data_IF_180060446882
#
_entry.id   IF_180060446882
#
_cell.length_a   1.000
_cell.length_b   1.000
_cell.length_c   1.000
_cell.angle_alpha   90.00
_cell.angle_beta   90.00
_cell.angle_gamma   90.00
#
_symmetry.space_group_name_H-M   'P 1'
#
loop_
_entity.id
_entity.type
_entity.pdbx_description
1 polymer ?
#
# COMPACT_ATOMS: atom_id res chain seq x y z
N UNK A 1 21.89 2.96 -11.34
CA UNK A 1 20.80 2.54 -11.42
C UNK A 1 20.53 1.70 -10.11
N UNK A 2 21.21 1.09 -9.41
CA UNK A 2 20.93 0.82 -8.33
C UNK A 2 19.88 1.38 -7.20
N UNK A 3 19.47 2.43 -7.24
CA UNK A 3 18.76 3.55 -6.96
C UNK A 3 17.38 3.06 -7.34
N UNK A 4 17.34 2.49 -8.49
CA UNK A 4 16.22 1.75 -9.15
C UNK A 4 15.55 0.74 -8.02
N UNK A 5 16.09 -0.23 -7.35
CA UNK A 5 15.25 -1.13 -6.46
C UNK A 5 14.42 -0.20 -5.34
N UNK A 6 15.17 0.72 -4.71
CA UNK A 6 14.55 1.55 -3.72
C UNK A 6 13.34 2.09 -4.57
N UNK A 7 13.60 2.73 -5.54
CA UNK A 7 12.10 3.64 -5.93
C UNK A 7 11.08 1.79 -6.51
N UNK A 8 11.50 1.21 -7.51
CA UNK A 8 9.91 0.55 -7.31
C UNK A 8 9.60 -0.14 -6.07
N UNK A 9 10.30 -0.57 -5.10
CA UNK A 9 9.62 -1.25 -3.80
C UNK A 9 9.02 -0.33 -3.29
N UNK A 10 8.74 1.28 -3.25
CA UNK A 10 7.67 2.23 -3.08
C UNK A 10 6.48 1.48 -3.62
N UNK A 11 6.53 0.78 -4.52
CA UNK A 11 5.30 0.83 -5.40
C UNK A 11 4.57 -1.03 -5.45
N UNK A 12 5.59 -1.47 -4.62
CA UNK A 12 5.32 -3.21 -3.96
C UNK A 12 4.78 -3.36 -3.17
N UNK A 13 4.08 -4.74 -2.78
CA UNK A 13 3.90 -4.81 -1.19
C UNK A 13 4.69 -4.47 -0.08
N UNK A 14 4.57 -3.87 1.23
CA UNK A 14 5.49 -3.99 2.17
C UNK A 14 5.68 -5.24 2.49
N UNK A 15 4.89 -5.77 2.41
CA UNK A 15 5.19 -7.67 2.44
C UNK A 15 4.04 -8.22 2.59
N UNK A 16 4.39 -9.26 1.26
CA UNK A 16 3.49 -10.54 1.58
C UNK A 16 2.81 -11.26 2.45
N UNK A 17 1.71 -11.93 2.73
CA UNK A 17 1.09 -12.89 3.83
C UNK A 17 1.89 -13.73 2.94
N UNK A 18 2.01 -14.27 1.57
CA UNK A 18 3.14 -15.38 1.46
C UNK A 18 4.22 -15.56 1.76
N UNK A 19 5.22 -16.61 2.29
CA UNK A 19 6.78 -16.17 2.26
C UNK A 19 7.41 -16.65 1.63
N UNK A 20 6.78 -17.38 0.23
CA UNK A 20 7.41 -17.47 -1.06
C UNK A 20 7.48 -16.77 -1.71
N UNK A 21 6.07 -15.70 -1.76
CA UNK A 21 6.33 -14.40 -2.46
C UNK A 21 7.38 -13.57 -2.25
N UNK A 22 7.84 -13.30 -0.70
CA UNK A 22 8.59 -12.70 -0.12
C UNK A 22 10.02 -12.71 -0.45
N UNK A 23 10.44 -14.01 -0.48
CA UNK A 23 11.06 -14.90 -0.84
C UNK A 23 11.71 -14.59 -2.80
N UNK A 24 10.72 -14.91 -3.07
CA UNK A 24 11.14 -14.94 -4.74
C UNK A 24 11.03 -13.09 -4.91
N UNK A 25 10.58 -11.96 -4.33
CA UNK A 25 10.48 -10.71 -4.29
C UNK A 25 11.88 -10.43 -4.27
N UNK A 26 12.91 -10.74 -3.00
CA UNK A 26 14.19 -10.94 -2.85
C UNK A 26 15.02 -11.52 -3.37
N UNK A 27 14.65 -12.09 -3.92
CA UNK A 27 15.55 -12.90 -4.98
C UNK A 27 15.92 -12.20 -6.17
N UNK A 28 14.57 -11.71 -6.78
CA UNK A 28 14.33 -10.09 -7.87
C UNK A 28 15.59 -9.42 -7.27
N UNK A 29 15.26 -8.61 -6.29
CA UNK A 29 16.47 -7.68 -6.14
C UNK A 29 17.75 -7.70 -6.01
N UNK A 30 18.14 -9.78 -5.22
CA UNK A 30 19.80 -9.72 -5.14
C UNK A 30 19.71 -9.89 -6.43
N UNK A 31 18.96 -9.98 -7.34
CA UNK A 31 19.51 -10.93 -8.99
C UNK A 31 20.11 -9.43 -9.67
N UNK A 32 19.04 -8.20 -9.29
CA UNK A 32 19.46 -6.81 -10.09
C UNK A 32 20.39 -6.30 -9.84
N UNK A 33 20.85 -5.96 -8.29
CA UNK A 33 22.20 -5.88 -7.76
C UNK A 33 23.05 -6.45 -8.02
N UNK A 34 23.27 -7.71 -8.03
CA UNK A 34 24.56 -8.17 -8.88
C UNK A 34 24.55 -8.44 -10.08
N UNK A 35 23.87 -8.65 -10.93
CA UNK A 35 23.79 -8.23 -12.38
C UNK A 35 24.14 -6.71 -12.74
N UNK A 36 24.24 -5.68 -11.64
CA UNK A 36 24.32 -4.45 -12.15
C UNK A 36 25.63 -3.88 -11.48
N UNK A 37 26.34 -4.58 -10.71
CA UNK A 37 27.53 -4.76 -9.96
C UNK A 37 28.78 -5.27 -11.13
N UNK A 38 28.04 -6.67 -11.59
CA UNK A 38 28.86 -7.05 -12.81
C UNK A 38 28.65 -6.96 -13.98
N UNK A 39 28.06 -5.59 -14.00
CA UNK A 39 27.53 -5.19 -15.61
C UNK A 39 26.75 -6.18 -16.67
N UNK A 40 26.44 -6.85 -15.94
CA UNK A 40 25.77 -7.94 -17.03
C UNK A 40 24.32 -7.53 -17.15
N UNK A 41 24.16 -6.03 -17.67
CA UNK A 41 22.47 -5.14 -17.68
C UNK A 41 21.88 -6.25 -18.67
N UNK A 42 21.54 -7.06 -19.33
CA UNK A 42 20.75 -7.71 -19.57
C UNK A 42 19.72 -8.81 -18.45
N UNK A 43 20.71 -9.22 -17.78
CA UNK A 43 20.04 -9.59 -16.87
C UNK A 43 19.49 -9.11 -15.41
N UNK A 44 20.37 -7.75 -15.08
CA UNK A 44 19.42 -7.01 -14.63
C UNK A 44 18.45 -6.50 -15.12
N UNK A 45 18.11 -6.19 -16.36
CA UNK A 45 16.57 -6.10 -17.11
C UNK A 45 15.81 -6.98 -16.99
N UNK A 46 15.92 -8.39 -17.10
CA UNK A 46 15.20 -9.37 -16.92
C UNK A 46 14.87 -9.29 -15.47
N UNK A 47 15.40 -8.70 -14.37
CA UNK A 47 15.31 -8.83 -12.97
C UNK A 47 14.18 -8.27 -12.51
N UNK A 48 14.97 -6.71 -13.01
CA UNK A 48 13.74 -5.62 -12.96
C UNK A 48 12.33 -5.92 -13.53
N UNK A 49 12.61 -5.89 -14.52
CA UNK A 49 11.06 -6.49 -15.41
C UNK A 49 10.63 -7.47 -14.81
N UNK A 50 11.10 -8.15 -13.97
CA UNK A 50 9.77 -9.25 -12.80
C UNK A 50 9.17 -8.37 -11.73
N UNK A 51 9.85 -7.39 -11.56
CA UNK A 51 9.62 -6.95 -10.30
C UNK A 51 8.60 -5.23 -11.22
N UNK A 52 8.44 -5.10 -12.34
CA UNK A 52 7.84 -4.61 -12.91
C UNK A 52 6.44 -5.14 -13.02
N UNK A 53 6.54 -6.86 -13.65
CA UNK A 53 5.32 -7.59 -13.86
C UNK A 53 4.76 -7.82 -11.88
N UNK A 54 5.49 -7.67 -10.89
CA UNK A 54 4.45 -7.69 -9.61
C UNK A 54 4.04 -6.68 -9.29
N UNK A 55 4.35 -5.65 -9.74
CA UNK A 55 3.56 -4.01 -9.48
C UNK A 55 2.25 -4.42 -10.31
N UNK A 56 2.13 -4.50 -12.05
CA UNK A 56 1.19 -4.75 -12.53
C UNK A 56 0.14 -6.22 -12.34
N UNK A 57 0.80 -6.91 -11.46
CA UNK A 57 -0.35 -7.88 -10.89
C UNK A 57 -0.78 -7.73 -9.89
N UNK A 58 -0.12 -6.79 -8.47
CA UNK A 58 -0.62 -6.43 -7.48
C UNK A 58 -1.49 -5.15 -7.96
N UNK A 59 -1.94 -4.48 -9.18
CA UNK A 59 -2.57 -3.53 -9.18
C UNK A 59 -3.53 -4.20 -10.27
N UNK A 60 -3.59 -5.01 -10.87
CA UNK A 60 -4.53 -5.78 -10.96
C UNK A 60 -5.75 -6.51 -10.15
N UNK A 61 -4.65 -7.30 -9.68
CA UNK A 61 -5.34 -8.10 -8.31
C UNK A 61 -6.38 -6.78 -7.54
N UNK A 62 -5.48 -5.78 -7.01
CA UNK A 62 -6.15 -4.84 -5.99
C UNK A 62 -7.61 -4.13 -6.86
N UNK A 63 -7.74 -4.06 -8.37
CA UNK A 63 -8.47 -3.69 -9.40
C UNK A 63 -9.65 -4.69 -9.46
N UNK A 64 -9.40 -5.98 -9.05
CA UNK A 64 -10.38 -7.32 -9.44
C UNK A 64 -10.44 -7.33 -11.26
N UNK A 65 -9.36 -7.21 -11.60
CA UNK A 65 -9.53 -7.30 -13.72
C UNK A 65 -9.76 -8.69 -14.04
N UNK A 66 -9.35 -9.44 -13.23
CA UNK A 66 -9.69 -10.67 -13.65
C UNK A 66 -10.76 -11.47 -11.96
N UNK A 67 -11.98 -11.32 -12.27
CA UNK A 67 -12.43 -11.77 -10.59
C UNK A 67 -12.38 -13.12 -10.50
N UNK A 68 -11.80 -14.04 -11.22
CA UNK A 68 -11.60 -15.35 -10.92
C UNK A 68 -10.14 -15.70 -10.37
N UNK A 69 -9.42 -14.31 -10.01
CA UNK A 69 -7.95 -14.77 -10.16
C UNK A 69 -8.29 -14.61 -8.36
N UNK A 70 -7.69 -15.80 -7.66
CA UNK A 70 -7.67 -15.89 -5.86
C UNK A 70 -6.48 -15.17 -5.25
N UNK A 71 -5.67 -15.33 -5.90
CA UNK A 71 -4.21 -14.28 -5.72
C UNK A 71 -3.55 -13.53 -7.19
N UNK A 72 -2.71 -12.70 -6.60
CA UNK A 72 -2.15 -11.63 -7.34
C UNK A 72 -1.39 -12.45 -8.70
N UNK A 73 -0.33 -13.16 -8.02
CA UNK A 73 0.42 -13.81 -9.06
C UNK A 73 -0.37 -14.85 -10.15
N UNK A 74 -1.60 -15.16 -9.88
CA UNK A 74 -2.57 -16.11 -10.79
C UNK A 74 -2.61 -15.23 -11.86
N UNK A 75 -2.64 -14.06 -11.85
CA UNK A 75 -2.55 -12.91 -13.45
C UNK A 75 -1.68 -13.29 -14.23
N UNK A 76 -0.38 -13.74 -13.77
CA UNK A 76 0.60 -14.35 -15.27
C UNK A 76 0.39 -15.59 -15.24
N UNK A 77 -0.63 -16.53 -15.17
CA UNK A 77 -1.25 -17.77 -15.44
C UNK A 77 -2.76 -17.88 -16.39
N UNK A 78 -3.36 -16.78 -15.75
CA UNK A 78 -4.58 -16.26 -16.38
C UNK A 78 -5.04 -15.37 -17.78
N UNK A 79 -3.91 -14.93 -17.63
CA UNK A 79 -3.11 -14.18 -18.82
C UNK A 79 -2.75 -15.24 -20.13
N UNK A 80 -2.81 -14.69 -21.61
CA UNK A 80 -2.32 -15.64 -22.47
C UNK A 80 -0.56 -14.98 -22.50
N UNK A 81 -0.34 -13.93 -21.51
CA UNK A 81 0.86 -13.53 -21.48
C UNK A 81 0.84 -12.27 -20.21
N UNK A 82 2.31 -11.62 -20.16
CA UNK A 82 2.56 -10.37 -19.29
C UNK A 82 1.77 -9.35 -20.13
N UNK A 83 1.90 -9.27 -21.92
CA UNK A 83 1.49 -7.94 -22.12
C UNK A 83 0.12 -8.01 -22.21
N UNK A 84 -0.22 -9.22 -22.51
CA UNK A 84 -2.02 -9.29 -22.10
C UNK A 84 -2.49 -8.81 -21.25
N UNK A 85 -1.97 -9.38 -19.95
CA UNK A 85 -1.96 -8.34 -18.39
C UNK A 85 -2.08 -7.21 -18.46
N UNK A 86 -0.95 -6.81 -18.92
CA UNK A 86 -1.09 -4.89 -19.16
C UNK A 86 -1.98 -3.95 -19.92
N UNK A 87 -1.99 -4.76 -20.66
CA UNK A 87 -2.89 -4.56 -21.88
C UNK A 87 -4.63 -3.93 -21.32
N UNK A 88 -4.90 -5.29 -20.25
CA UNK A 88 -6.25 -5.38 -20.10
C UNK A 88 -5.91 -4.12 -18.56
N UNK A 89 -4.94 -4.27 -17.82
CA UNK A 89 -4.48 -3.21 -16.92
C UNK A 89 -4.82 -1.63 -17.65
N UNK A 90 -4.24 -1.32 -18.36
CA UNK A 90 -4.41 -0.20 -19.12
C UNK A 90 -5.69 0.36 -19.97
N UNK A 91 -6.54 -0.54 -20.41
CA UNK A 91 -7.82 -0.84 -21.01
C UNK A 91 -8.27 -0.30 -19.89
N UNK A 92 -8.97 -1.00 -18.61
CA UNK A 92 -9.55 -1.12 -17.39
C UNK A 92 -9.41 0.47 -16.95
N UNK A 93 -8.08 1.19 -16.85
CA UNK A 93 -8.12 2.36 -16.08
C UNK A 93 -7.66 3.54 -17.62
N UNK A 94 -8.68 3.47 -19.01
CA UNK A 94 -8.40 4.35 -20.23
C UNK A 94 -7.39 5.33 -20.86
N UNK A 95 -6.06 4.15 -20.45
CA UNK A 95 -4.79 4.34 -20.98
C UNK A 95 -4.94 4.63 -22.63
N UNK A 96 -4.55 5.36 -23.50
CA UNK A 96 -4.35 5.52 -25.00
C UNK A 96 -3.68 4.66 -25.29
N UNK A 97 -3.95 3.81 -26.61
CA UNK A 97 -3.69 2.50 -27.32
C UNK A 97 -2.15 2.66 -27.44
N UNK A 98 -1.91 3.64 -27.97
CA UNK A 98 -0.16 3.94 -27.78
C UNK A 98 0.77 3.48 -26.66
N UNK A 99 -0.02 3.89 -25.25
CA UNK A 99 1.03 3.07 -23.92
C UNK A 99 0.62 1.88 -24.13
N UNK A 100 -0.31 0.84 -24.66
CA UNK A 100 0.11 -0.30 -24.75
C UNK A 100 0.97 -1.03 -25.55
N UNK A 101 1.20 -0.31 -26.57
CA UNK A 101 2.72 -0.75 -27.16
C UNK A 101 3.62 -0.37 -27.14
N UNK A 102 4.24 0.62 -26.20
CA UNK A 102 4.83 0.71 -25.20
C UNK A 102 5.60 -0.26 -23.49
N UNK A 103 4.02 -0.02 -23.05
CA UNK A 103 4.26 -0.98 -22.43
C UNK A 103 4.63 -2.85 -22.97
N UNK A 104 4.00 -3.05 -24.14
CA UNK A 104 4.12 -4.71 -24.59
C UNK A 104 5.54 -4.52 -25.13
N UNK A 105 6.31 -3.48 -25.51
CA UNK A 105 7.64 -3.20 -25.80
C UNK A 105 8.88 -3.75 -24.80
N UNK A 106 8.04 -3.61 -23.74
CA UNK A 106 8.93 -3.81 -22.41
C UNK A 106 9.29 -5.12 -22.56
N UNK A 107 8.16 -5.49 -22.36
CA UNK A 107 7.66 -7.49 -22.51
C UNK A 107 8.90 -8.10 -23.48
N UNK A 108 8.28 -7.30 -24.27
CA UNK A 108 9.33 -8.23 -25.62
C UNK A 108 10.61 -7.75 -25.68
N UNK A 109 11.19 -6.76 -25.57
CA UNK A 109 12.57 -6.44 -24.64
C UNK A 109 12.85 -7.21 -23.43
N UNK A 110 12.53 -7.97 -22.85
CA UNK A 110 12.53 -8.77 -21.99
C UNK A 110 12.94 -10.01 -22.30
N UNK A 111 12.26 -10.48 -23.52
CA UNK A 111 11.98 -12.13 -23.54
C UNK A 111 13.21 -12.08 -24.75
N UNK A 112 13.83 -11.00 -25.62
CA UNK A 112 15.07 -11.00 -26.56
C UNK A 112 16.30 -10.58 -25.59
N UNK A 113 16.03 -10.38 -24.48
CA UNK A 113 17.51 -10.35 -23.35
C UNK A 113 17.81 -12.16 -23.63
N UNK A 114 17.07 -13.07 -23.62
CA UNK A 114 17.79 -14.61 -24.11
C UNK A 114 17.50 -15.15 -25.28
N UNK A 115 17.19 -14.42 -26.62
CA UNK A 115 17.83 -14.39 -27.68
C UNK A 115 19.33 -13.80 -28.27
N UNK A 116 20.12 -14.06 -28.70
CA UNK A 116 21.84 -14.06 -29.28
C UNK A 116 21.43 -13.55 -30.44
N UNK A 117 20.38 -12.95 -30.44
CA UNK A 117 20.14 -12.24 -31.77
C UNK A 117 20.52 -10.62 -31.85
N UNK A 118 21.31 -10.32 -30.79
CA UNK A 118 21.88 -8.72 -30.93
C UNK A 118 21.21 -7.27 -31.31
N UNK A 119 19.58 -7.67 -31.08
CA UNK A 119 18.70 -6.62 -32.12
C UNK A 119 18.48 -5.49 -30.94
N UNK A 120 18.77 -6.03 -29.76
CA UNK A 120 18.94 -4.75 -28.47
C UNK A 120 19.94 -5.10 -27.61
N UNK A 121 20.43 -3.48 -27.87
CA UNK A 121 22.06 -3.34 -26.50
C UNK A 121 21.35 -2.93 -25.37
N UNK A 122 21.76 -3.81 -25.17
CA UNK A 122 21.79 -4.16 -23.79
C UNK A 122 23.10 -4.03 -22.77
N UNK A 123 23.71 -2.26 -22.90
CA UNK A 123 24.06 -1.75 -22.61
C UNK A 123 23.53 -1.08 -21.42
N UNK A 124 24.63 -0.35 -20.38
CA UNK A 124 24.05 0.41 -19.46
C UNK A 124 22.87 1.48 -20.06
N UNK A 125 23.15 2.56 -20.74
CA UNK A 125 22.39 3.42 -21.24
C UNK A 125 21.36 2.75 -22.23
N UNK A 126 21.10 1.42 -22.77
CA UNK A 126 19.93 1.03 -22.94
C UNK A 126 18.97 0.15 -21.78
N UNK A 127 19.74 -0.42 -20.92
CA UNK A 127 18.84 -0.59 -19.96
C UNK A 127 18.53 0.89 -18.96
N UNK A 128 19.40 1.24 -18.63
CA UNK A 128 18.86 2.62 -17.76
C UNK A 128 17.48 3.04 -18.52
N UNK A 129 17.44 3.38 -19.91
CA UNK A 129 16.51 3.80 -20.34
C UNK A 129 15.08 2.90 -20.36
N UNK A 130 15.14 1.35 -19.86
CA UNK A 130 13.71 0.66 -19.87
C UNK A 130 13.15 0.94 -18.96
N UNK A 131 14.58 0.67 -17.93
CA UNK A 131 13.71 0.83 -16.09
C UNK A 131 13.15 1.95 -16.16
N UNK A 132 14.24 3.00 -16.81
CA UNK A 132 13.33 4.34 -16.39
C UNK A 132 11.62 4.46 -16.64
N UNK A 133 11.72 3.77 -18.03
CA UNK A 133 9.94 3.99 -18.79
C UNK A 133 9.60 3.32 -17.84
N UNK A 134 10.01 2.04 -17.68
CA UNK A 134 8.83 0.86 -16.52
C UNK A 134 8.46 2.23 -15.48
N UNK A 135 9.00 2.43 -15.00
CA UNK A 135 8.77 3.18 -13.75
C UNK A 135 8.22 4.50 -13.96
N UNK A 136 8.09 5.15 -15.12
CA UNK A 136 6.95 6.04 -15.50
C UNK A 136 5.84 5.73 -15.99
N UNK A 137 5.81 4.23 -16.00
CA UNK A 137 4.42 3.77 -15.98
C UNK A 137 3.94 3.16 -15.12
N UNK A 138 5.01 2.62 -14.02
CA UNK A 138 4.06 2.39 -12.76
C UNK A 138 3.58 3.87 -12.36
N UNK A 139 4.47 4.67 -12.07
CA UNK A 139 4.13 6.20 -11.35
C UNK A 139 2.37 6.42 -12.15
N UNK A 140 2.44 6.48 -13.13
CA UNK A 140 1.41 7.41 -13.88
C UNK A 140 -0.01 5.98 -13.58
N UNK A 141 0.35 4.64 -13.85
CA UNK A 141 -0.33 3.53 -13.11
C UNK A 141 -1.45 3.82 -11.85
N UNK A 142 -0.46 3.99 -10.91
CA UNK A 142 -0.33 4.28 -9.77
C UNK A 142 -1.15 5.48 -8.95
N UNK A 143 -1.34 6.72 -9.94
CA UNK A 143 -2.08 8.07 -9.60
C UNK A 143 -3.55 7.03 -10.26
N UNK A 144 -3.70 6.51 -11.08
CA UNK A 144 -4.99 6.22 -11.45
C UNK A 144 -5.90 5.58 -10.41
N UNK A 145 -5.20 4.73 -9.43
CA UNK A 145 -5.74 3.87 -8.40
C UNK A 145 -6.32 4.41 -7.40
N UNK A 146 -5.78 5.90 -6.91
CA UNK A 146 -6.38 6.67 -6.06
C UNK A 146 -7.96 6.73 -5.64
N UNK A 147 -8.57 6.45 -6.44
CA UNK A 147 -10.59 6.49 -5.95
C UNK A 147 -10.51 5.09 -5.70
N UNK A 148 -9.83 4.12 -5.88
CA UNK A 148 -10.06 2.75 -5.88
C UNK A 148 -9.48 2.65 -4.34
N UNK A 149 -8.59 3.04 -3.76
CA UNK A 149 -7.70 3.29 -2.38
C UNK A 149 -8.54 3.84 -1.73
N UNK A 150 -9.12 5.18 -1.74
CA UNK A 150 -10.64 6.12 -1.39
C UNK A 150 -11.43 5.00 -0.80
N UNK A 151 -11.89 3.99 -2.20
CA UNK A 151 -13.30 3.53 -1.45
C UNK A 151 -12.93 2.50 -0.60
N UNK A 152 -11.60 1.20 -1.07
CA UNK A 152 -11.14 0.44 0.20
C UNK A 152 -11.21 1.26 1.60
N UNK A 153 -10.27 2.44 1.95
CA UNK A 153 -10.09 2.59 2.87
C UNK A 153 -11.38 2.65 3.30
N UNK A 154 -12.48 3.60 3.14
CA UNK A 154 -13.48 3.83 3.16
C UNK A 154 -14.21 2.61 3.65
N UNK A 155 -14.43 1.89 3.24
CA UNK A 155 -15.01 0.41 3.29
C UNK A 155 -14.34 -0.21 4.56
N UNK A 156 -12.90 -0.47 4.56
CA UNK A 156 -11.99 -0.77 5.87
C UNK A 156 -12.71 -0.04 7.01
N UNK A 157 -12.83 1.31 7.00
CA UNK A 157 -13.38 2.05 8.72
C UNK A 157 -15.04 1.62 8.78
N UNK A 158 -15.71 1.27 7.81
CA UNK A 158 -17.28 1.24 8.13
C UNK A 158 -17.03 -0.11 8.31
N UNK A 159 -16.72 -1.26 7.60
CA UNK A 159 -16.89 -2.71 8.37
C UNK A 159 -16.41 -3.36 9.31
N UNK A 160 -14.95 -2.52 9.79
CA UNK A 160 -14.18 -3.00 10.89
C UNK A 160 -14.40 -2.04 12.38
N UNK A 161 -15.21 -0.90 12.32
CA UNK A 161 -15.64 0.12 13.47
C UNK A 161 -15.54 -0.85 14.50
N UNK A 162 -16.06 -1.80 14.93
CA UNK A 162 -16.93 -2.10 15.90
C UNK A 162 -15.92 -3.49 16.28
N UNK A 163 -14.75 -3.46 16.12
CA UNK A 163 -13.74 -4.27 16.00
C UNK A 163 -12.36 -3.77 16.81
N UNK A 164 -12.00 -4.70 17.89
CA UNK A 164 -11.07 -3.89 18.73
C UNK A 164 -9.14 -4.41 18.17
N UNK A 165 -8.85 -3.76 17.12
CA UNK A 165 -8.01 -4.10 16.14
C UNK A 165 -7.25 -3.34 16.55
N UNK A 166 -5.82 -3.42 16.88
CA UNK A 166 -4.56 -3.01 17.25
C UNK A 166 -3.70 -3.38 15.51
N UNK A 167 -1.77 -3.01 16.04
CA UNK A 167 -1.05 -2.41 14.98
C UNK A 167 -0.65 -3.74 14.27
N UNK A 168 -0.49 -4.80 15.43
CA UNK A 168 -0.32 -6.04 14.46
C UNK A 168 -1.71 -6.62 14.04
N UNK A 169 -2.36 -6.52 13.72
CA UNK A 169 -3.91 -6.47 13.11
C UNK A 169 -3.75 -5.98 11.43
N UNK A 170 -3.38 -4.30 11.65
CA UNK A 170 -3.37 -3.88 10.55
C UNK A 170 -2.03 -4.02 9.58
N UNK A 171 -1.25 -4.97 10.39
CA UNK A 171 0.22 -5.22 9.53
C UNK A 171 -0.58 -6.46 9.05
N UNK A 172 -0.95 -7.02 9.54
CA UNK A 172 -1.43 -8.36 8.68
C UNK A 172 -2.44 -7.94 7.21
N UNK A 173 -3.37 -7.24 7.64
CA UNK A 173 -3.85 -6.47 6.36
C UNK A 173 -3.66 -5.76 5.29
N UNK A 174 -2.25 -5.41 5.97
CA UNK A 174 -1.20 -4.96 4.56
C UNK A 174 -0.69 -5.79 3.94
N UNK A 175 -0.68 -6.88 4.47
CA UNK A 175 -0.04 -8.35 3.75
C UNK A 175 -1.07 -8.32 3.13
N UNK A 176 -2.03 -8.74 3.71
CA UNK A 176 -3.16 -9.57 2.81
C UNK A 176 -3.88 -8.89 1.72
N UNK A 177 -3.67 -7.59 1.58
CA UNK A 177 -4.24 -6.69 0.91
C UNK A 177 -3.26 -6.22 0.03
N UNK A 178 -2.17 -6.66 0.25
CA UNK A 178 -0.85 -6.04 -0.93
C UNK A 178 -0.32 -4.47 -0.79
N UNK A 179 -0.50 -4.09 0.18
CA UNK A 179 -0.42 -2.48 0.57
C UNK A 179 0.82 -2.34 -0.08
N UNK A 180 1.17 -1.26 -0.92
CA UNK A 180 2.29 -0.63 -0.72
C UNK A 180 2.73 0.49 0.26
N UNK A 181 4.23 0.65 0.39
CA UNK A 181 4.63 2.34 0.92
C UNK A 181 3.53 3.37 0.05
N UNK A 182 3.19 3.47 -1.06
CA UNK A 182 2.87 4.29 -1.83
C UNK A 182 1.16 4.39 -1.92
N UNK A 183 1.00 3.18 -1.61
CA UNK A 183 -0.91 3.25 -1.40
C UNK A 183 -1.22 3.96 -0.20
N UNK A 184 -0.08 3.74 1.00
CA UNK A 184 -0.40 4.21 2.13
C UNK A 184 -0.03 5.69 2.41
N UNK A 185 0.93 6.29 1.60
CA UNK A 185 1.31 7.79 1.04
C UNK A 185 -0.14 8.68 0.79
N UNK A 186 -0.79 8.28 -0.51
CA UNK A 186 -1.94 7.87 -1.05
C UNK A 186 -3.24 7.94 0.09
N UNK A 187 -3.58 7.26 1.26
CA UNK A 187 -4.33 6.82 1.90
C UNK A 187 -4.34 8.03 2.93
N UNK A 188 -2.97 8.58 3.20
CA UNK A 188 -2.81 9.47 4.78
C UNK A 188 -3.53 10.43 4.16
N UNK A 189 -2.88 10.85 3.32
CA UNK A 189 -3.54 12.35 2.51
C UNK A 189 -4.80 12.48 2.21
N UNK A 190 -5.50 11.17 2.32
CA UNK A 190 -7.43 11.36 1.80
C UNK A 190 -8.05 12.09 2.42
N UNK A 191 -8.59 12.92 1.88
CA UNK A 191 -9.64 14.20 3.14
C UNK A 191 -10.96 13.02 3.44
N UNK A 192 -11.25 12.54 3.98
CA UNK A 192 -12.15 11.82 5.23
C UNK A 192 -13.49 12.48 5.31
N UNK A 193 -14.67 12.71 4.61
CA UNK A 193 -15.64 13.37 5.57
C UNK A 193 -15.77 13.44 6.83
N UNK A 194 -15.22 11.90 7.61
CA UNK A 194 -15.45 11.44 9.29
C UNK A 194 -14.43 12.45 10.13
N UNK A 195 -13.33 13.21 9.62
CA UNK A 195 -12.72 14.30 10.06
C UNK A 195 -13.80 15.33 10.54
N UNK A 196 -14.24 15.68 9.96
CA UNK A 196 -15.39 16.87 9.92
C UNK A 196 -16.08 16.73 11.06
N UNK A 197 -17.00 15.54 11.46
CA UNK A 197 -17.75 15.28 12.33
C UNK A 197 -17.03 15.34 13.52
N UNK A 198 -18.58 15.52 14.24
CA UNK A 198 -18.13 15.81 15.73
C UNK A 198 -18.33 14.12 16.46
N UNK A 199 -17.07 13.89 17.50
CA UNK A 199 -17.27 12.31 18.25
C UNK A 199 -18.53 12.33 18.92
N UNK A 200 -19.49 11.98 19.15
CA UNK A 200 -20.61 12.26 19.28
C UNK A 200 -22.16 10.78 19.32
N UNK A 201 -21.33 10.31 18.89
CA UNK A 201 -21.99 8.48 18.63
C UNK A 201 -21.21 7.43 18.38
N UNK A 202 -21.20 6.58 19.25
CA UNK A 202 -20.31 5.19 19.55
C UNK A 202 -19.51 5.05 17.71
N UNK A 203 -20.33 4.97 16.48
CA UNK A 203 -19.45 4.75 15.18
C UNK A 203 -18.69 5.49 14.97
N UNK A 204 -19.03 6.65 14.93
CA UNK A 204 -17.71 8.20 14.88
C UNK A 204 -16.39 7.94 15.45
N UNK A 205 -17.26 7.77 16.71
CA UNK A 205 -15.49 7.42 17.80
C UNK A 205 -14.93 6.34 17.79
N UNK A 206 -15.06 5.24 17.60
CA UNK A 206 -14.66 3.50 16.99
C UNK A 206 -13.85 3.91 15.15
N UNK A 207 -14.63 4.52 14.45
CA UNK A 207 -14.18 5.11 13.57
C UNK A 207 -13.07 5.52 13.13
N UNK A 208 -12.70 6.58 14.54
CA UNK A 208 -11.76 8.10 14.55
C UNK A 208 -10.50 6.75 14.81
N UNK A 209 -10.92 5.65 16.09
CA UNK A 209 -10.00 4.89 16.94
C UNK A 209 -9.62 4.40 16.05
N UNK A 210 -10.20 3.71 15.30
CA UNK A 210 -9.58 2.45 13.93
C UNK A 210 -8.62 3.64 12.75
N UNK A 211 -8.85 4.78 12.76
CA UNK A 211 -8.03 5.27 11.58
C UNK A 211 -6.74 5.75 12.49
N UNK A 212 -6.72 6.31 13.77
CA UNK A 212 -5.58 6.77 14.51
C UNK A 212 -4.73 5.30 14.80
N UNK A 213 -5.38 4.11 14.70
CA UNK A 213 -4.89 2.58 15.12
C UNK A 213 -3.85 2.54 13.08
N UNK A 214 -4.44 2.57 12.26
CA UNK A 214 -4.09 2.20 11.08
C UNK A 214 -3.01 3.36 10.49
N UNK A 215 -2.89 4.67 11.00
CA UNK A 215 -1.80 5.64 10.45
C UNK A 215 -1.14 5.52 11.61
N UNK A 216 -0.96 4.80 13.07
CA UNK A 216 0.19 4.18 13.52
C UNK A 216 1.00 3.58 12.99
N UNK A 217 0.24 2.65 12.64
CA UNK A 217 0.94 0.96 11.81
C UNK A 217 1.29 1.47 10.65
N UNK A 218 0.92 2.25 9.89
CA UNK A 218 1.35 3.18 8.70
C UNK A 218 2.68 3.61 8.34
N UNK A 219 3.06 4.58 9.51
CA UNK A 219 3.51 5.76 9.45
C UNK A 219 5.02 4.77 9.98
N UNK A 220 5.05 2.98 10.62
CA UNK A 220 6.29 3.19 10.17
C UNK A 220 7.09 2.27 9.17
N UNK A 221 6.28 2.59 7.97
CA UNK A 221 6.18 2.48 6.66
C UNK A 221 6.50 3.43 5.96
N UNK A 222 6.42 4.47 6.86
CA UNK A 222 6.59 6.09 5.61
C UNK A 222 7.78 6.98 6.59
N UNK A 223 8.63 7.09 5.66
CA UNK A 223 9.98 8.29 5.85
C UNK A 223 8.33 9.67 6.03
N UNK A 224 8.27 9.82 7.18
CA UNK A 224 8.58 11.28 7.31
C UNK A 224 8.45 12.21 8.75
N UNK A 225 8.80 13.37 8.58
CA UNK A 225 9.51 14.10 9.60
C UNK A 225 8.66 14.15 10.44
N UNK A 226 7.14 14.24 10.66
CA UNK A 226 6.02 14.43 11.99
C UNK A 226 5.63 13.36 12.07
N UNK A 227 5.24 12.51 13.46
CA UNK A 227 4.50 11.55 13.75
C UNK A 227 3.33 12.18 13.79
N UNK A 228 2.47 11.70 12.20
CA UNK A 228 1.33 11.59 11.86
C UNK A 228 -0.18 11.49 12.98
N UNK A 229 0.21 10.22 14.00
CA UNK A 229 -0.75 9.74 15.00
C UNK A 229 -0.91 11.07 15.47
N UNK A 230 0.30 11.61 15.78
CA UNK A 230 0.12 12.74 16.94
C UNK A 230 -0.29 14.31 16.10
N UNK A 231 -0.50 14.44 14.78
CA UNK A 231 -1.50 15.42 14.04
C UNK A 231 -2.35 15.29 13.65
N UNK A 232 -3.62 13.78 14.00
CA UNK A 232 -4.62 13.58 13.81
C UNK A 232 -5.24 13.46 15.08
N UNK A 233 -4.47 12.95 16.08
CA UNK A 233 -5.25 12.87 17.31
C UNK A 233 -6.02 13.79 17.75
N UNK A 234 -6.34 15.22 17.68
CA UNK A 234 -7.30 16.15 17.92
C UNK A 234 -8.89 15.74 17.35
N UNK A 235 -8.69 15.45 16.27
CA UNK A 235 -10.15 14.57 15.48
C UNK A 235 -10.64 14.25 16.38
N UNK A 236 -10.12 13.34 17.07
CA UNK A 236 -10.83 11.90 17.88
C UNK A 236 -11.60 13.41 19.01
N UNK A 237 -10.98 14.04 19.65
CA UNK A 237 -11.44 15.15 20.57
C UNK A 237 -12.78 16.30 20.25
N UNK A 238 -12.72 15.90 18.88
CA UNK A 238 -13.42 17.21 18.28
C UNK A 238 -15.03 16.45 18.47
N UNK A 239 -15.44 17.26 19.87
CA UNK A 239 -17.40 16.62 20.25
C UNK A 239 -16.98 15.70 21.16
N UNK A 240 -16.15 15.11 21.67
CA UNK A 240 -16.00 13.82 22.19
C UNK A 240 -16.29 13.90 23.41
N UNK A 241 -17.87 12.76 23.58
CA UNK A 241 -18.83 12.98 25.16
C UNK A 241 -17.98 12.43 25.73
N UNK A 242 -18.46 12.38 26.98
CA UNK A 242 -17.72 11.81 28.70
C UNK A 242 -18.40 10.32 28.59
N UNK A 243 -19.56 10.59 27.69
CA UNK A 243 -19.80 8.91 28.32
C UNK A 243 -20.41 8.45 26.65
N UNK A 244 -20.38 7.14 26.10
CA UNK A 244 -20.84 6.43 25.01
C UNK A 244 -21.43 5.82 25.58
N UNK A 245 -22.89 5.82 24.73
CA UNK A 245 -23.72 4.31 24.67
C UNK A 245 -23.33 3.60 23.80
N UNK A 246 -23.25 2.13 24.12
CA UNK A 246 -23.23 1.41 23.27
C UNK A 246 -23.75 0.36 23.21
N UNK A 247 -24.53 -0.17 22.10
CA UNK A 247 -25.80 -0.65 21.24
C UNK A 247 -25.17 -1.77 20.49
N UNK A 248 -24.88 -3.36 20.98
CA UNK A 248 -24.74 -4.47 20.48
C UNK A 248 -25.61 -5.50 20.20
N UNK A 249 -26.20 -5.83 18.96
CA UNK A 249 -27.34 -6.46 19.09
C UNK A 249 -27.14 -8.13 19.66
N UNK A 250 -26.01 -8.39 20.51
CA UNK A 250 -26.42 -9.62 21.61
C UNK A 250 -26.31 -9.24 23.06
N UNK A 251 -25.71 -7.60 23.28
CA UNK A 251 -24.90 -7.09 24.80
C UNK A 251 -25.77 -6.16 25.33
N UNK A 252 -26.39 -6.32 26.73
CA UNK A 252 -26.77 -5.31 27.72
C UNK A 252 -25.95 -3.69 27.42
N UNK A 253 -26.74 -2.52 26.93
CA UNK A 253 -26.73 -1.57 26.79
C UNK A 253 -25.42 -1.23 27.88
N UNK A 254 -24.47 -0.65 27.00
CA UNK A 254 -23.03 -0.59 28.03
C UNK A 254 -22.78 0.73 27.91
N UNK A 255 -22.41 1.43 28.82
CA UNK A 255 -21.64 3.02 28.83
C UNK A 255 -20.58 2.70 29.14
N UNK A 256 -20.18 3.32 28.28
CA UNK A 256 -18.60 3.77 28.25
C UNK A 256 -17.92 4.75 28.50
N UNK A 257 -17.02 5.07 29.34
CA UNK A 257 -16.44 6.74 29.44
C UNK A 257 -15.78 7.02 28.31
N UNK A 258 -15.29 8.26 28.09
CA UNK A 258 -14.15 8.64 27.30
C UNK A 258 -12.93 8.16 27.75
N UNK A 259 -12.77 8.26 29.46
CA UNK A 259 -11.00 7.98 29.61
C UNK A 259 -11.11 6.26 29.58
N UNK A 260 -12.19 5.79 29.64
CA UNK A 260 -11.84 4.06 29.48
C UNK A 260 -11.19 3.57 27.92
N UNK A 261 -12.32 4.47 26.71
CA UNK A 261 -12.20 4.54 25.40
C UNK A 261 -10.85 4.80 25.45
N UNK A 262 -10.09 5.72 25.62
CA UNK A 262 -8.59 6.00 25.93
C UNK A 262 -8.14 5.26 26.15
N UNK A 263 -8.26 4.61 27.93
CA UNK A 263 -7.08 3.59 28.02
C UNK A 263 -7.34 2.63 27.33
N UNK A 264 -8.12 1.60 26.99
CA UNK A 264 -7.87 0.50 26.32
C UNK A 264 -7.44 1.06 25.14
N UNK A 265 -7.91 1.68 23.93
CA UNK A 265 -7.09 2.19 22.44
C UNK A 265 -5.89 2.58 22.10
N UNK A 266 -5.65 3.89 22.80
CA UNK A 266 -5.08 4.56 22.75
C UNK A 266 -3.63 4.75 23.64
N UNK A 267 -3.85 4.52 24.83
CA UNK A 267 -2.80 4.41 25.71
C UNK A 267 -1.67 3.27 25.19
N UNK A 268 -2.22 2.11 24.79
CA UNK A 268 -0.81 1.07 24.22
C UNK A 268 -0.13 1.86 23.44
N UNK A 269 -0.82 2.74 22.41
CA UNK A 269 -0.12 2.96 21.43
C UNK A 269 0.41 4.57 22.21
N UNK A 270 0.51 4.93 22.90
CA UNK A 270 1.12 6.28 23.11
C UNK A 270 2.14 6.03 23.89
N UNK A 271 2.26 4.89 24.99
CA UNK A 271 3.21 4.03 25.37
C UNK A 271 4.52 3.32 24.67
N UNK A 272 4.35 3.28 23.48
CA UNK A 272 5.36 2.82 22.41
C UNK A 272 5.98 4.47 21.78
N UNK A 273 5.07 5.33 21.73
CA UNK A 273 5.98 6.84 21.71
C UNK A 273 7.08 7.03 22.10
N UNK A 274 8.15 7.84 21.47
CA UNK A 274 8.99 8.53 21.99
C UNK A 274 8.58 9.79 23.17
N UNK A 275 9.43 9.99 24.53
CA UNK A 275 9.25 11.12 25.16
C UNK A 275 8.43 12.66 24.54
N UNK A 276 8.63 12.76 23.94
CA UNK A 276 8.51 14.22 23.36
C UNK A 276 6.83 14.08 22.71
N UNK A 277 6.83 12.86 21.75
CA UNK A 277 5.39 12.77 20.96
C UNK A 277 4.27 12.25 22.39
N UNK A 278 5.02 11.49 23.15
CA UNK A 278 4.00 11.00 24.59
C UNK A 278 3.44 12.05 24.86
N UNK A 279 4.28 13.37 25.59
CA UNK A 279 4.51 14.20 26.50
C UNK A 279 2.67 15.10 25.26
N UNK A 280 2.93 15.31 24.42
CA UNK A 280 2.25 16.13 23.31
C UNK A 280 0.91 14.93 23.20
N UNK A 281 0.92 13.79 22.87
CA UNK A 281 -0.50 13.03 22.78
C UNK A 281 -1.17 13.44 24.20
N UNK A 282 -0.35 12.70 25.23
CA UNK A 282 -0.93 13.09 26.79
C UNK A 282 -1.43 14.14 27.07
N UNK A 283 -0.85 15.22 26.76
CA UNK A 283 -1.33 17.17 26.63
C UNK A 283 -2.97 17.37 25.53
N UNK A 284 -2.91 16.65 24.60
CA UNK A 284 -4.13 16.72 23.50
C UNK A 284 -5.02 15.81 24.21
N UNK A 285 -4.89 14.86 24.97
CA UNK A 285 -5.64 13.70 25.62
C UNK A 285 -6.34 14.27 26.97
N UNK A 286 -5.42 15.15 27.74
CA UNK A 286 -5.91 15.38 28.91
C UNK A 286 -5.46 14.22 30.13
N UNK A 287 -4.73 13.91 29.74
CA UNK A 287 -3.93 12.64 31.08
C UNK A 287 -2.86 13.41 31.83
#
# INVERSE_FOLDING_TARGET
>A
MEDYIYQIRRYLPIKFADDEANEFLQYLEETYLENIHNQKYQFAFKAFHMLYMTFIYKISWFLSIIPTANQMFDYSHLTKGEAEAITNLLKKKGFHKNDFKKCGFHVDARNHCSHASGKIDYDEKGVDFLISDELKYIERMQITIKSALKIFFEKFLNDHWSESLIGGDIAILFGESNISRKDLEIIIELKLPLFKKKSDNEKIVFQKILYLVFINEAQKHLELDKNIFIENLPMLMNGLIDEIKIEREEEEEKTISKQEIIEAHLIPIINELNEKDREEAETILNL
#
